data_IF_224828483745
#
_entry.id   IF_224828483745
#
_cell.length_a   1.000
_cell.length_b   1.000
_cell.length_c   1.000
_cell.angle_alpha   90.00
_cell.angle_beta   90.00
_cell.angle_gamma   90.00
#
_symmetry.space_group_name_H-M   'P 1'
#
loop_
_entity.id
_entity.type
_entity.pdbx_description
1 polymer ?
#
# COMPACT_ATOMS: atom_id res chain seq x y z
N UNK A 1 -13.01 -10.48 -6.62
CA UNK A 1 -11.93 -10.76 -6.37
C UNK A 1 -10.99 -10.27 -7.91
N UNK A 2 -10.12 -9.91 -7.80
CA UNK A 2 -8.80 -10.00 -8.84
C UNK A 2 -8.75 -11.13 -9.36
N UNK A 3 -8.95 -11.12 -10.94
CA UNK A 3 -9.08 -12.36 -11.09
C UNK A 3 -7.31 -13.48 -11.47
N UNK A 4 -6.61 -12.42 -11.20
CA UNK A 4 -5.00 -13.04 -11.08
C UNK A 4 -4.19 -12.12 -9.78
N UNK A 5 -3.73 -12.92 -8.98
CA UNK A 5 -3.13 -12.14 -7.80
C UNK A 5 -1.52 -12.18 -8.28
N UNK A 6 -1.19 -11.10 -6.99
CA UNK A 6 0.67 -11.34 -6.79
C UNK A 6 1.12 -12.27 -6.59
N UNK A 7 0.70 -13.29 -5.75
CA UNK A 7 1.23 -14.49 -5.46
C UNK A 7 1.64 -15.64 -6.70
N UNK A 8 1.02 -15.05 -7.94
CA UNK A 8 0.88 -15.92 -8.85
C UNK A 8 2.38 -15.48 -9.54
N UNK A 9 2.77 -14.13 -9.09
CA UNK A 9 4.21 -13.89 -9.65
C UNK A 9 5.56 -13.68 -8.94
N UNK A 10 5.40 -14.62 -7.42
CA UNK A 10 6.57 -14.62 -6.92
C UNK A 10 7.85 -15.54 -7.22
N UNK A 11 7.36 -16.36 -8.41
CA UNK A 11 9.07 -17.02 -8.90
C UNK A 11 9.06 -16.30 -10.17
N UNK A 12 8.79 -15.23 -10.40
CA UNK A 12 9.65 -14.27 -11.77
C UNK A 12 10.11 -13.30 -10.94
N UNK A 13 10.49 -13.02 -9.65
CA UNK A 13 11.00 -12.18 -8.88
C UNK A 13 10.02 -10.94 -7.81
N UNK A 14 10.55 -10.05 -7.68
CA UNK A 14 9.69 -9.51 -6.36
C UNK A 14 8.22 -8.84 -6.90
N UNK A 15 6.81 -8.45 -6.56
CA UNK A 15 5.99 -8.15 -6.90
C UNK A 15 5.82 -6.58 -6.34
N UNK A 16 5.11 -6.06 -6.95
CA UNK A 16 4.73 -4.20 -6.26
C UNK A 16 3.41 -4.51 -5.50
N UNK A 17 3.60 -4.18 -4.63
CA UNK A 17 2.36 -4.11 -3.28
C UNK A 17 1.62 -3.48 -3.06
N UNK A 18 1.29 -3.04 -3.77
CA UNK A 18 0.24 -1.80 -3.82
C UNK A 18 -0.67 -1.28 -2.57
N UNK A 19 -0.67 -2.50 -1.73
CA UNK A 19 -1.53 -2.26 -0.60
C UNK A 19 -0.75 -1.24 0.67
N UNK A 20 0.49 -1.85 0.16
CA UNK A 20 1.08 -0.87 1.44
C UNK A 20 0.78 0.57 1.39
N UNK A 21 1.46 1.41 0.15
CA UNK A 21 0.77 2.81 0.19
C UNK A 21 -0.14 2.95 0.96
N UNK A 22 -1.20 1.87 -0.10
CA UNK A 22 -2.66 2.49 0.52
C UNK A 22 -3.22 2.41 1.91
N UNK A 23 -2.89 1.18 2.75
CA UNK A 23 -3.35 0.78 4.10
C UNK A 23 -2.54 2.12 4.61
N UNK A 24 -0.99 2.32 4.48
CA UNK A 24 -0.36 3.09 5.48
C UNK A 24 -0.84 4.43 5.27
N UNK A 25 -1.74 4.90 4.10
CA UNK A 25 -2.38 6.41 4.04
C UNK A 25 -3.70 6.40 4.32
N UNK A 26 -4.15 4.86 4.75
CA UNK A 26 -5.34 5.03 5.29
C UNK A 26 -5.09 5.42 6.64
N UNK A 27 -3.95 4.41 7.63
CA UNK A 27 -3.75 4.83 8.63
C UNK A 27 -3.52 6.26 9.35
N UNK A 28 -2.70 7.02 8.06
CA UNK A 28 -2.27 8.28 8.54
C UNK A 28 -3.38 9.78 8.26
N UNK A 29 -4.32 8.60 7.70
CA UNK A 29 -5.66 9.95 7.62
C UNK A 29 -6.71 9.38 8.69
N UNK A 30 -6.70 8.75 9.87
CA UNK A 30 -7.72 8.04 10.82
C UNK A 30 -8.68 6.75 10.44
N UNK A 31 -8.24 6.39 9.11
CA UNK A 31 -9.02 5.56 8.56
C UNK A 31 -8.62 4.14 9.50
N UNK A 32 -7.23 4.07 10.07
CA UNK A 32 -7.25 2.96 10.95
C UNK A 32 -6.37 3.65 12.30
N UNK A 33 -5.97 3.11 13.60
CA UNK A 33 -4.75 3.74 14.56
C UNK A 33 -3.70 2.94 13.99
N UNK A 34 -2.77 4.43 14.07
CA UNK A 34 -1.42 4.42 13.87
C UNK A 34 -1.13 3.18 14.69
N UNK A 35 -1.42 2.74 15.89
CA UNK A 35 -0.94 1.67 16.54
C UNK A 35 -0.88 0.10 16.04
N UNK A 36 -1.92 0.39 14.87
CA UNK A 36 -1.89 -1.51 14.31
C UNK A 36 -0.56 -1.27 13.40
N UNK A 37 -0.30 -0.43 13.11
CA UNK A 37 0.96 -0.27 12.37
C UNK A 37 2.66 -1.09 13.09
N UNK A 38 2.20 -1.74 14.35
CA UNK A 38 3.21 -2.72 15.01
C UNK A 38 3.64 -3.72 14.22
N UNK A 39 2.19 -4.20 13.39
CA UNK A 39 2.65 -5.64 12.79
C UNK A 39 2.22 -5.41 11.19
N UNK A 40 2.33 -4.28 10.38
CA UNK A 40 2.27 -3.97 8.78
C UNK A 40 3.26 -4.78 8.47
N UNK A 41 2.64 -4.48 7.21
CA UNK A 41 2.84 -5.56 6.34
C UNK A 41 2.23 -6.88 5.70
N UNK A 42 2.96 -8.45 6.32
CA UNK A 42 2.77 -9.53 6.44
C UNK A 42 1.45 -9.81 7.52
N UNK A 43 1.62 -8.85 7.99
CA UNK A 43 0.51 -9.01 9.61
C UNK A 43 -0.78 -8.57 8.96
N UNK A 44 -1.17 -7.45 7.78
CA UNK A 44 -2.25 -7.29 7.23
C UNK A 44 -2.34 -8.03 5.94
N UNK A 45 -1.96 -9.32 5.91
CA UNK A 45 -2.19 -9.79 4.77
C UNK A 45 -1.28 -9.58 3.23
N UNK A 46 -0.25 -8.80 3.29
CA UNK A 46 0.81 -7.89 2.05
C UNK A 46 1.31 -9.94 1.91
N UNK A 47 1.85 -9.62 0.78
CA UNK A 47 3.35 -10.49 0.37
C UNK A 47 4.32 -10.04 1.40
N UNK A 48 5.03 -11.54 1.47
CA UNK A 48 6.16 -11.66 2.10
C UNK A 48 7.22 -10.65 1.44
N UNK A 49 7.69 -9.90 2.69
CA UNK A 49 8.84 -8.97 2.41
C UNK A 49 9.62 -9.35 1.45
N UNK A 50 10.14 -10.40 1.10
CA UNK A 50 11.25 -10.94 0.73
C UNK A 50 10.78 -10.47 -0.95
N UNK A 51 9.98 -11.15 -1.58
CA UNK A 51 9.06 -11.27 -2.33
C UNK A 51 8.60 -9.28 -3.10
N UNK A 52 7.97 -8.95 -2.00
CA UNK A 52 7.83 -7.50 -2.17
C UNK A 52 8.44 -5.82 -2.92
N UNK A 53 8.21 -5.41 -3.31
CA UNK A 53 8.43 -4.09 -3.64
C UNK A 53 7.22 -2.97 -3.14
N UNK A 54 7.76 -2.01 -2.20
CA UNK A 54 6.70 -1.56 -1.43
C UNK A 54 6.98 0.12 -1.66
N UNK A 55 6.26 1.00 -2.01
CA UNK A 55 5.99 2.35 -1.83
C UNK A 55 5.02 3.30 -1.17
N UNK A 56 5.31 4.62 -1.32
CA UNK A 56 4.34 5.69 -0.36
C UNK A 56 3.01 5.68 -1.73
N UNK A 57 3.59 6.26 -2.47
CA UNK A 57 3.43 6.42 -4.05
C UNK A 57 3.87 6.20 -5.11
N UNK A 58 3.41 6.02 -6.27
CA UNK A 58 3.92 6.06 -7.75
C UNK A 58 3.63 7.16 -8.78
N UNK A 59 4.06 6.89 -10.19
CA UNK A 59 3.97 8.21 -11.07
C UNK A 59 1.72 7.99 -11.48
N UNK A 60 1.69 6.51 -11.19
CA UNK A 60 -0.02 6.74 -11.76
C UNK A 60 -1.00 7.22 -10.25
N UNK A 61 -0.75 6.37 -9.30
CA UNK A 61 -1.59 6.34 -8.22
C UNK A 61 -1.23 7.99 -7.68
N UNK A 62 -0.62 8.39 -7.57
CA UNK A 62 -0.14 10.16 -7.17
C UNK A 62 -1.48 10.86 -7.94
N UNK A 63 -1.68 10.49 -9.36
CA UNK A 63 -2.47 10.96 -10.45
C UNK A 63 -4.25 10.84 -10.12
N UNK A 64 -4.12 10.13 -9.69
CA UNK A 64 -5.85 9.11 -8.99
C UNK A 64 -5.96 7.95 -9.75
N UNK A 65 -5.10 7.21 -10.21
CA UNK A 65 -4.94 5.94 -11.50
C UNK A 65 -4.70 5.20 -10.32
N UNK A 66 -4.79 3.50 -10.72
CA UNK A 66 -4.88 2.12 -10.11
C UNK A 66 -4.98 2.10 -8.18
N UNK A 67 -4.32 1.42 -7.86
CA UNK A 67 -4.67 1.30 -6.25
C UNK A 67 -4.51 2.05 -5.28
N UNK A 68 -5.11 2.63 -4.37
CA UNK A 68 -5.26 2.88 -3.28
C UNK A 68 -5.86 4.72 -3.42
N UNK A 69 -6.20 5.33 -4.28
CA UNK A 69 -7.01 6.20 -4.67
C UNK A 69 -7.18 7.40 -4.09
N UNK A 70 -7.91 8.09 -3.32
CA UNK A 70 -7.62 9.38 -2.17
C UNK A 70 -6.64 9.18 -1.32
N UNK A 71 -6.77 7.73 -0.62
CA UNK A 71 -6.05 7.29 0.39
C UNK A 71 -4.06 7.21 0.36
N UNK A 72 -3.75 7.43 -0.88
CA UNK A 72 -2.38 7.34 -1.00
C UNK A 72 -1.99 8.82 -0.36
N UNK A 73 -1.06 8.56 0.12
CA UNK A 73 0.02 9.86 0.51
C UNK A 73 0.71 10.14 -0.09
N UNK A 74 0.49 11.98 -0.91
CA UNK A 74 1.70 12.58 -1.84
C UNK A 74 1.89 13.51 -1.46
N UNK A 75 2.94 14.09 -1.75
CA UNK A 75 3.55 15.65 -1.47
C UNK A 75 2.28 16.73 -1.68
N UNK A 76 1.28 16.71 -2.51
CA UNK A 76 0.45 17.62 -2.71
C UNK A 76 -0.95 17.73 -2.01
N UNK A 77 -1.10 16.89 -1.08
CA UNK A 77 -2.21 16.61 -0.31
C UNK A 77 -0.78 16.62 1.20
N UNK A 78 -0.89 17.59 2.10
CA UNK A 78 -0.66 17.62 3.88
C UNK A 78 -1.62 16.53 4.00
N UNK A 79 -1.01 15.40 4.76
CA UNK A 79 -1.21 14.34 5.75
C UNK A 79 -1.73 15.28 7.02
N UNK A 80 -3.08 15.91 7.10
CA UNK A 80 -3.24 16.24 8.80
C UNK A 80 -3.48 14.84 9.36
N UNK A 81 -2.72 14.55 10.12
CA UNK A 81 -2.45 13.31 10.89
C UNK A 81 -3.69 13.53 11.76
N UNK A 82 -4.75 12.69 11.82
CA UNK A 82 -5.79 12.76 12.67
C UNK A 82 -5.88 11.77 13.47
#
# INVERSE_FOLDING_TARGET
GEAISGQEYVGNGRVTEFRYGKYLGEAFRGYNQLTYLSNFGEGWGMLDRAYSLVFIDNHDNQRGHGAGGANILTFRVSSGIR
#
